data_IF_590751851529
#
_entry.id   IF_590751851529
#
_cell.length_a   1.000
_cell.length_b   1.000
_cell.length_c   1.000
_cell.angle_alpha   90.00
_cell.angle_beta   90.00
_cell.angle_gamma   90.00
#
_symmetry.space_group_name_H-M   'P 1'
#
loop_
_entity.id
_entity.type
_entity.pdbx_description
1 polymer ?
#
# COMPACT_ATOMS: atom_id res chain seq x y z
N UNK A 1 8.57 0.49 -13.71
CA UNK A 1 8.35 -0.42 -13.03
C UNK A 1 8.81 -1.22 -14.68
N UNK A 2 7.41 -1.36 -15.17
CA UNK A 2 7.50 -2.58 -16.44
C UNK A 2 8.54 -1.96 -17.54
N UNK A 3 8.73 -0.23 -18.04
CA UNK A 3 9.75 0.20 -19.17
C UNK A 3 11.37 0.04 -18.16
N UNK A 4 11.20 0.29 -17.03
CA UNK A 4 12.32 0.56 -16.52
C UNK A 4 13.35 -0.96 -16.17
N UNK A 5 12.46 -2.04 -16.42
CA UNK A 5 12.49 -3.57 -16.00
C UNK A 5 13.11 -3.65 -17.66
N UNK A 6 12.40 -3.45 -18.81
CA UNK A 6 12.77 -3.77 -19.98
C UNK A 6 13.98 -3.16 -20.30
N UNK A 7 14.32 -1.91 -20.11
CA UNK A 7 15.72 -0.84 -19.88
C UNK A 7 16.67 -1.87 -19.43
N UNK A 8 16.57 -2.67 -18.19
CA UNK A 8 17.81 -3.08 -17.67
C UNK A 8 18.06 -4.01 -18.61
N UNK A 9 17.50 -5.22 -19.54
CA UNK A 9 17.49 -6.05 -20.39
C UNK A 9 18.39 -5.92 -21.94
N UNK A 10 17.73 -4.86 -22.11
CA UNK A 10 18.47 -4.10 -22.93
C UNK A 10 19.64 -3.46 -23.03
N UNK A 11 20.18 -2.89 -21.76
CA UNK A 11 20.96 -2.68 -21.33
C UNK A 11 22.19 -3.89 -21.02
N UNK A 12 21.69 -4.32 -20.60
CA UNK A 12 22.30 -5.88 -20.01
C UNK A 12 22.52 -7.13 -20.33
N UNK A 13 21.54 -7.40 -21.95
CA UNK A 13 21.54 -8.29 -22.92
C UNK A 13 23.12 -8.66 -23.70
N UNK A 14 23.53 -9.73 -23.80
CA UNK A 14 24.45 -9.88 -25.02
C UNK A 14 25.66 -9.83 -24.77
N UNK A 15 26.29 -9.66 -23.38
CA UNK A 15 28.05 -9.57 -22.70
C UNK A 15 28.19 -10.77 -22.80
N UNK A 16 29.75 -10.50 -21.98
CA UNK A 16 30.39 -11.66 -21.78
C UNK A 16 29.74 -11.97 -20.55
N UNK A 17 28.50 -11.54 -19.64
CA UNK A 17 28.25 -12.05 -18.64
C UNK A 17 27.06 -12.75 -18.80
N UNK A 18 27.21 -14.43 -18.07
CA UNK A 18 26.37 -14.95 -18.13
C UNK A 18 24.69 -14.65 -17.62
N UNK A 19 23.96 -15.59 -18.39
CA UNK A 19 22.44 -15.06 -18.05
C UNK A 19 22.52 -15.27 -17.16
N UNK A 20 22.92 -15.96 -15.82
CA UNK A 20 22.44 -16.35 -14.31
C UNK A 20 22.95 -15.31 -13.93
N UNK A 21 23.97 -14.65 -14.21
CA UNK A 21 24.18 -13.29 -13.54
C UNK A 21 23.38 -12.21 -13.73
N UNK A 22 23.30 -12.06 -15.15
CA UNK A 22 21.95 -11.06 -15.69
C UNK A 22 20.56 -11.50 -14.77
N UNK A 23 20.36 -12.27 -14.66
CA UNK A 23 18.81 -12.73 -14.07
C UNK A 23 18.83 -12.41 -12.65
N UNK A 24 20.26 -12.87 -11.82
CA UNK A 24 20.30 -12.28 -10.34
C UNK A 24 20.51 -10.94 -9.96
N UNK A 25 21.02 -10.29 -10.68
CA UNK A 25 21.17 -8.47 -10.49
C UNK A 25 19.57 -8.36 -11.54
N UNK A 26 18.98 -8.72 -12.17
CA UNK A 26 17.79 -8.29 -12.43
C UNK A 26 16.52 -8.67 -11.31
N UNK A 27 16.79 -9.52 -10.64
CA UNK A 27 15.93 -9.51 -9.10
C UNK A 27 16.29 -8.30 -8.19
N UNK A 28 17.55 -8.27 -8.11
CA UNK A 28 17.96 -6.97 -7.00
C UNK A 28 16.98 -5.96 -7.67
N UNK A 29 17.16 -5.38 -9.09
CA UNK A 29 17.16 -4.41 -9.33
C UNK A 29 15.62 -4.32 -9.02
N UNK A 30 14.64 -5.28 -9.42
CA UNK A 30 13.15 -5.55 -9.41
C UNK A 30 12.95 -5.27 -7.85
N UNK A 31 13.36 -5.46 -7.18
CA UNK A 31 12.93 -5.69 -5.71
C UNK A 31 13.15 -4.40 -5.60
N UNK A 32 14.21 -3.51 -5.93
CA UNK A 32 14.46 -2.34 -5.36
C UNK A 32 13.86 -1.25 -6.22
N UNK A 33 13.05 -1.56 -6.93
CA UNK A 33 11.76 -0.78 -7.54
C UNK A 33 10.48 -1.12 -7.03
N UNK A 34 10.11 -2.42 -6.57
CA UNK A 34 9.28 -2.27 -5.66
C UNK A 34 9.57 -2.25 -4.48
N UNK A 35 10.43 -2.07 -3.67
CA UNK A 35 10.73 -1.28 -2.36
C UNK A 35 10.49 0.36 -2.92
N UNK A 36 10.89 1.09 -3.69
CA UNK A 36 10.88 2.32 -3.69
C UNK A 36 9.39 2.59 -4.27
N UNK A 37 8.69 1.72 -5.01
CA UNK A 37 7.11 2.04 -5.28
C UNK A 37 6.30 2.36 -3.91
N UNK A 38 6.49 0.87 -3.28
CA UNK A 38 6.28 0.57 -1.82
C UNK A 38 6.11 1.90 -0.96
N UNK A 39 7.34 2.08 -0.79
CA UNK A 39 7.71 3.59 0.02
C UNK A 39 7.18 4.78 -0.35
N UNK A 40 6.65 5.14 -1.41
CA UNK A 40 6.03 6.03 -2.19
C UNK A 40 4.95 6.24 -1.72
N UNK A 41 4.79 5.25 -2.13
CA UNK A 41 2.34 4.96 -2.37
C UNK A 41 1.73 4.71 -0.59
N UNK A 42 3.32 4.13 0.38
CA UNK A 42 2.84 4.56 1.84
C UNK A 42 3.03 5.73 2.54
N UNK A 43 4.23 6.80 1.88
CA UNK A 43 4.30 8.03 2.08
C UNK A 43 2.97 8.65 1.71
N UNK A 44 2.76 8.69 0.81
CA UNK A 44 1.42 9.35 0.22
C UNK A 44 -0.06 9.27 0.44
N UNK A 45 -0.30 7.97 1.15
CA UNK A 45 -1.51 7.53 1.64
C UNK A 45 -1.32 8.23 3.11
N UNK A 46 -0.18 8.23 3.91
CA UNK A 46 -0.15 8.90 5.56
C UNK A 46 -0.20 10.25 5.57
N UNK A 47 0.62 11.05 4.00
CA UNK A 47 0.36 12.12 3.97
C UNK A 47 -1.64 12.54 4.28
N UNK A 48 -2.20 11.53 3.23
CA UNK A 48 -3.77 11.77 2.55
C UNK A 48 -4.61 11.41 3.93
N UNK A 49 -3.76 10.61 4.95
CA UNK A 49 -4.70 10.32 6.12
C UNK A 49 -4.06 11.27 6.95
N UNK A 50 -3.62 12.10 7.29
CA UNK A 50 -3.06 13.50 8.04
C UNK A 50 -3.43 14.67 8.00
N UNK A 51 -3.93 14.71 6.20
CA UNK A 51 -4.52 15.75 6.11
C UNK A 51 -5.78 15.82 6.53
N UNK A 52 -6.86 14.40 5.80
CA UNK A 52 -7.97 14.24 6.15
C UNK A 52 -8.33 14.83 7.72
N UNK A 53 -7.55 13.74 8.85
CA UNK A 53 -7.47 13.88 9.98
C UNK A 53 -7.48 15.65 10.62
N UNK A 54 -6.75 16.56 9.79
CA UNK A 54 -6.61 17.95 10.37
C UNK A 54 -7.77 18.37 9.73
N UNK A 55 -8.25 17.95 8.88
CA UNK A 55 -9.53 18.88 7.75
C UNK A 55 -10.70 18.48 8.63
N UNK A 56 -10.56 17.26 9.61
CA UNK A 56 -11.84 17.14 10.13
C UNK A 56 -11.64 17.49 11.73
N UNK A 57 -10.35 18.20 11.95
CA UNK A 57 -10.43 18.46 13.67
C UNK A 57 -10.83 19.84 13.57
N UNK A 58 -11.05 20.68 12.26
CA UNK A 58 -11.10 21.77 11.90
C UNK A 58 -12.59 21.98 11.70
N UNK A 59 -13.14 20.59 10.51
CA UNK A 59 -14.90 21.04 10.65
C UNK A 59 -15.40 20.71 11.95
N UNK A 60 -14.64 19.63 12.76
CA UNK A 60 -15.06 19.14 14.06
C UNK A 60 -15.65 20.80 14.84
N UNK A 61 -14.76 21.43 14.96
CA UNK A 61 -14.18 22.58 15.93
C UNK A 61 -15.32 23.39 15.43
N UNK A 62 -15.25 23.66 14.17
CA UNK A 62 -16.39 24.91 13.48
C UNK A 62 -17.59 24.65 13.91
N UNK A 63 -18.02 23.07 13.53
CA UNK A 63 -19.53 22.58 13.86
C UNK A 63 -19.64 22.44 15.81
N UNK A 64 -18.86 22.82 16.14
CA UNK A 64 -19.10 22.98 17.85
C UNK A 64 -19.42 24.67 17.62
N UNK A 65 -18.82 25.25 17.35
CA UNK A 65 -18.61 26.73 17.54
C UNK A 65 -20.25 27.18 17.08
N UNK A 66 -20.20 27.22 15.82
CA UNK A 66 -21.33 27.21 14.84
C UNK A 66 -22.15 25.99 14.09
N UNK A 67 -23.12 25.65 14.82
CA UNK A 67 -23.42 24.23 14.05
C UNK A 67 -24.20 24.57 13.00
N UNK A 68 -23.66 23.78 11.64
CA UNK A 68 -24.35 24.01 10.66
C UNK A 68 -24.83 22.95 9.56
N UNK A 69 -26.04 22.59 9.45
CA UNK A 69 -26.20 21.18 8.21
C UNK A 69 -25.16 21.11 6.96
N UNK A 70 -24.13 22.34 6.14
CA UNK A 70 -23.01 22.27 5.62
C UNK A 70 -21.84 21.38 6.39
N UNK A 71 -21.50 22.15 7.62
CA UNK A 71 -20.74 21.34 8.19
C UNK A 71 -20.65 19.58 8.74
N UNK A 72 -22.00 19.58 9.25
CA UNK A 72 -22.11 18.28 9.44
C UNK A 72 -22.22 17.15 8.54
N UNK A 73 -22.56 17.72 7.61
CA UNK A 73 -22.11 16.84 6.33
C UNK A 73 -20.80 16.34 5.85
N UNK A 74 -19.55 17.60 5.98
CA UNK A 74 -18.26 17.56 5.74
C UNK A 74 -17.82 16.79 6.97
N UNK A 75 -18.22 16.89 7.92
CA UNK A 75 -18.14 16.23 9.17
C UNK A 75 -17.95 14.61 9.12
N UNK A 76 -19.20 14.34 8.46
CA UNK A 76 -19.84 12.97 8.06
C UNK A 76 -18.70 12.27 6.90
N UNK A 77 -18.64 13.18 5.81
CA UNK A 77 -17.68 12.74 4.66
C UNK A 77 -16.30 12.48 5.35
N UNK A 78 -15.75 13.40 6.06
CA UNK A 78 -14.49 13.48 5.95
C UNK A 78 -14.07 12.18 6.93
N UNK A 79 -15.08 11.73 8.42
CA UNK A 79 -15.03 10.71 9.05
C UNK A 79 -15.55 9.20 8.33
N UNK A 80 -16.03 9.27 6.77
CA UNK A 80 -16.46 8.56 6.04
C UNK A 80 -15.13 7.61 5.03
N UNK A 81 -14.77 8.94 4.91
CA UNK A 81 -12.91 8.59 4.36
C UNK A 81 -12.22 8.06 5.55
N UNK A 82 -12.15 8.90 6.33
CA UNK A 82 -10.87 8.28 7.35
C UNK A 82 -11.26 6.61 7.89
N UNK A 83 -12.65 6.07 7.75
CA UNK A 83 -13.32 4.77 7.86
C UNK A 83 -12.52 4.15 6.88
N UNK A 84 -13.06 4.56 5.56
CA UNK A 84 -12.52 3.56 4.51
C UNK A 84 -10.93 3.30 4.68
N UNK A 85 -10.38 4.50 4.78
CA UNK A 85 -8.72 4.21 4.60
C UNK A 85 -8.28 3.24 5.91
N UNK A 86 -8.75 3.25 7.09
CA UNK A 86 -8.60 2.61 8.02
C UNK A 86 -9.07 1.04 7.92
N UNK A 87 -10.18 1.03 7.09
CA UNK A 87 -10.81 -0.10 6.29
C UNK A 87 -9.88 -1.06 5.76
N UNK A 88 -9.35 -0.59 4.65
CA UNK A 88 -8.48 -1.01 3.91
C UNK A 88 -6.80 -1.29 4.63
N UNK A 89 -6.10 -0.60 5.15
CA UNK A 89 -5.22 -0.96 6.17
C UNK A 89 -5.43 -2.03 7.14
N UNK A 90 -6.52 -2.00 7.90
CA UNK A 90 -7.30 -3.67 8.76
C UNK A 90 -7.24 -4.56 7.49
N UNK A 91 -7.74 -4.76 6.40
CA UNK A 91 -7.79 -5.71 5.54
C UNK A 91 -6.53 -6.19 5.14
N UNK A 92 -5.79 -5.23 5.11
CA UNK A 92 -4.08 -5.25 4.77
C UNK A 92 -3.42 -6.20 5.82
N UNK A 93 -3.85 -5.98 6.94
CA UNK A 93 -2.87 -6.28 8.36
C UNK A 93 -3.80 -7.53 8.92
N UNK A 94 -4.93 -8.08 8.72
CA UNK A 94 -5.76 -8.93 8.54
C UNK A 94 -5.30 -10.19 7.71
N UNK A 95 -5.19 -9.64 6.16
CA UNK A 95 -4.67 -10.67 5.38
C UNK A 95 -3.39 -11.40 6.30
N UNK A 96 -2.31 -10.34 5.75
CA UNK A 96 -1.03 -10.47 6.40
C UNK A 96 -0.92 -11.77 7.99
N UNK A 97 -1.66 -11.08 8.92
CA UNK A 97 -2.34 -12.13 10.07
C UNK A 97 -2.51 -12.95 9.68
N UNK A 98 -3.11 -13.43 8.59
CA UNK A 98 -3.63 -14.82 8.53
C UNK A 98 -2.84 -15.80 7.70
N UNK A 99 -1.95 -14.95 6.54
CA UNK A 99 -0.27 -15.37 6.31
C UNK A 99 0.27 -15.35 7.42
N UNK A 100 0.35 -14.94 8.72
CA UNK A 100 1.65 -15.60 8.89
C UNK A 100 0.91 -16.69 10.17
N UNK A 101 -0.11 -16.84 10.76
CA UNK A 101 -0.65 -17.92 11.40
C UNK A 101 -0.66 -19.38 10.52
N UNK A 102 -1.03 -19.23 9.35
CA UNK A 102 -0.81 -20.68 8.54
C UNK A 102 0.94 -20.86 7.95
N UNK A 103 2.14 -20.14 8.44
CA UNK A 103 3.25 -20.47 8.27
C UNK A 103 3.62 -21.45 9.15
N UNK A 104 2.68 -22.54 9.78
CA UNK A 104 3.13 -23.61 10.69
C UNK A 104 2.13 -25.06 9.64
N UNK A 105 1.73 -24.23 8.62
CA UNK A 105 1.16 -25.03 7.81
C UNK A 105 1.73 -25.20 6.03
N UNK A 106 1.74 -25.92 5.10
CA UNK A 106 2.83 -26.03 4.04
C UNK A 106 2.80 -25.06 3.09
N UNK A 107 3.38 -24.30 2.11
CA UNK A 107 3.45 -23.31 1.02
C UNK A 107 1.44 -23.39 0.38
N UNK A 108 1.09 -24.64 0.19
CA UNK A 108 -0.26 -24.42 -0.55
C UNK A 108 -1.27 -24.10 0.48
N UNK A 109 -1.02 -24.32 2.05
CA UNK A 109 -2.02 -23.70 2.91
C UNK A 109 -1.90 -22.75 3.05
N UNK A 110 -1.06 -21.85 2.94
CA UNK A 110 -0.94 -20.50 2.85
C UNK A 110 -1.78 -19.63 1.52
N UNK A 111 -1.15 -20.53 0.50
CA UNK A 111 -2.35 -19.93 -0.82
C UNK A 111 -3.87 -19.75 -0.74
N UNK A 112 -4.42 -20.64 -0.01
CA UNK A 112 -6.00 -21.24 0.60
C UNK A 112 -6.19 -20.45 1.40
N UNK A 113 -5.47 -20.20 2.46
CA UNK A 113 -6.11 -19.00 4.00
C UNK A 113 -6.07 -18.03 3.16
N UNK A 114 -5.59 -17.54 1.89
CA UNK A 114 -5.78 -16.05 1.48
C UNK A 114 -7.27 -16.01 0.55
N UNK A 115 -7.81 -17.04 0.26
CA UNK A 115 -8.57 -17.72 -0.96
C UNK A 115 -9.97 -18.21 0.36
N UNK A 116 -9.61 -18.30 1.69
CA UNK A 116 -11.14 -18.63 2.21
C UNK A 116 -11.43 -17.65 2.80
N UNK A 117 -12.60 -16.88 2.44
CA UNK A 117 -13.53 -15.87 2.96
C UNK A 117 -14.18 -16.14 4.29
#
# INVERSE_FOLDING_TARGET
VKAELEEYFQANSGGDVSDQTVWLAHKAVARGLFIRRSSYLKKSRQKTQLECQKLLAVATTQNKLNPSPALAKQVQTLTNQLTELNAAKTAYFLQRLRATSYHHSGKATKYLANRLK
#
